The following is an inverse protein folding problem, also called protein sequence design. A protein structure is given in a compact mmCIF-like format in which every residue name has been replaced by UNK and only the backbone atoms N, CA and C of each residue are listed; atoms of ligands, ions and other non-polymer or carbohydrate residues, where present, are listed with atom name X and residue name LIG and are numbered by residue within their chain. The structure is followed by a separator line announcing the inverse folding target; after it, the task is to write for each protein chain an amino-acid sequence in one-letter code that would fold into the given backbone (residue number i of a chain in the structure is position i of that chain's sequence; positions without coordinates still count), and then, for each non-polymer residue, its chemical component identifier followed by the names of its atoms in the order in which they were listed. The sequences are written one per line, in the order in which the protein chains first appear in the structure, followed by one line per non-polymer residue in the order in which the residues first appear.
data_IF_243202848105
#
_entry.id   IF_243202848105
#
_cell.length_a   1.000
_cell.length_b   1.000
_cell.length_c   1.000
_cell.angle_alpha   90.00
_cell.angle_beta   90.00
_cell.angle_gamma   90.00
#
_symmetry.space_group_name_H-M   'P 1'
#
loop_
_entity.id
_entity.type
_entity.pdbx_description
1 polymer ?
#
# COMPACT_ATOMS: atom_id res chain seq x y z
N UNK A 1 6.79 5.27 -14.55
CA UNK A 1 7.11 3.79 -14.38
C UNK A 1 6.49 2.86 -15.33
N UNK A 2 6.46 2.21 -16.35
CA UNK A 2 5.39 1.31 -17.03
C UNK A 2 4.55 0.88 -16.02
N UNK A 3 3.65 1.13 -15.80
CA UNK A 3 2.36 0.49 -14.77
C UNK A 3 2.82 0.70 -13.26
N UNK A 4 3.51 1.72 -13.30
CA UNK A 4 3.72 2.05 -11.60
C UNK A 4 3.69 3.78 -11.63
N UNK A 5 4.00 4.14 -10.11
CA UNK A 5 3.86 5.35 -10.03
C UNK A 5 5.19 5.52 -9.18
N UNK A 6 5.66 7.26 -8.10
CA UNK A 6 6.56 7.58 -8.01
C UNK A 6 6.10 8.59 -7.41
N UNK A 7 6.24 8.06 -5.42
CA UNK A 7 5.95 9.78 -4.82
C UNK A 7 6.76 10.70 -5.03
N UNK A 8 6.61 12.02 -4.97
CA UNK A 8 7.38 12.95 -4.62
C UNK A 8 6.88 14.19 -3.90
N UNK A 9 8.23 14.88 -3.53
CA UNK A 9 7.57 15.98 -2.74
C UNK A 9 7.31 16.96 -3.59
N UNK A 10 6.20 17.81 -2.93
CA UNK A 10 5.55 19.16 -3.62
C UNK A 10 6.47 20.16 -3.38
N UNK A 11 7.34 19.77 -2.22
CA UNK A 11 8.26 21.27 -2.17
C UNK A 11 9.81 20.44 -1.58
N UNK A 12 10.56 20.16 -2.19
CA UNK A 12 11.53 19.44 -2.24
C UNK A 12 12.66 20.44 -1.24
N UNK A 13 12.48 21.29 -1.08
CA UNK A 13 13.62 22.32 -0.05
C UNK A 13 13.53 21.80 1.34
N UNK A 14 11.71 21.53 1.45
CA UNK A 14 11.12 21.00 3.00
C UNK A 14 11.67 19.92 3.38
N UNK A 15 12.12 19.07 2.71
CA UNK A 15 12.74 17.60 2.87
C UNK A 15 14.06 16.75 2.84
N UNK A 16 13.99 17.20 4.17
CA UNK A 16 15.29 16.70 4.89
C UNK A 16 15.94 15.44 4.74
N UNK A 17 15.16 14.20 4.76
CA UNK A 17 15.29 12.92 4.51
C UNK A 17 14.25 12.35 3.57
N UNK A 18 14.60 12.05 2.42
CA UNK A 18 13.67 11.28 1.60
C UNK A 18 13.23 9.48 1.42
N UNK A 19 14.21 9.20 2.48
CA UNK A 19 14.41 7.44 2.38
C UNK A 19 12.72 6.73 2.81
N UNK A 20 11.54 7.47 3.83
CA UNK A 20 10.71 6.96 3.86
C UNK A 20 9.53 7.54 2.94
N UNK A 21 10.25 8.66 2.66
CA UNK A 21 8.43 9.23 1.74
C UNK A 21 9.02 9.35 0.10
N UNK A 22 9.77 8.64 -0.19
CA UNK A 22 10.12 8.85 -2.14
C UNK A 22 10.19 7.01 -2.49
N UNK A 23 9.91 6.88 -2.42
CA UNK A 23 9.22 5.24 -3.10
C UNK A 23 8.57 5.39 -4.17
N UNK A 24 8.59 3.80 -4.66
CA UNK A 24 7.10 4.06 -5.63
C UNK A 24 6.46 2.98 -4.69
N UNK A 25 5.37 3.76 -4.60
CA UNK A 25 3.59 2.76 -3.82
C UNK A 25 3.15 1.92 -4.45
N UNK A 26 3.31 1.74 -6.18
CA UNK A 26 2.78 1.10 -6.76
C UNK A 26 3.89 0.32 -7.90
N UNK A 27 4.32 -0.74 -8.49
CA UNK A 27 4.48 -1.51 -9.52
C UNK A 27 3.10 -1.96 -9.68
N UNK A 28 3.59 -2.94 -11.23
CA UNK A 28 3.40 -3.76 -12.03
C UNK A 28 4.49 -4.65 -12.20
N UNK A 29 3.87 -6.47 -11.79
CA UNK A 29 4.44 -7.22 -12.42
C UNK A 29 4.01 -8.18 -13.19
N UNK A 30 3.85 -8.32 -14.49
CA UNK A 30 3.26 -9.09 -14.88
C UNK A 30 1.51 -8.95 -14.90
N UNK A 31 0.88 -9.92 -14.73
CA UNK A 31 -0.74 -9.60 -14.45
C UNK A 31 -0.76 -9.56 -12.72
N UNK A 32 0.28 -9.07 -12.28
CA UNK A 32 0.13 -8.40 -10.47
C UNK A 32 0.74 -7.17 -10.44
N UNK A 33 -0.47 -6.29 -9.56
CA UNK A 33 -0.37 -5.50 -8.89
C UNK A 33 -0.20 -5.21 -7.70
N UNK A 34 0.96 -4.62 -7.02
CA UNK A 34 1.79 -4.19 -6.27
C UNK A 34 1.46 -3.19 -5.76
N UNK A 35 1.29 -2.39 -4.23
CA UNK A 35 0.61 -1.26 -3.77
C UNK A 35 1.30 -1.80 -2.41
N UNK A 36 2.20 -0.54 -1.95
CA UNK A 36 2.79 -0.08 -0.40
C UNK A 36 2.76 0.74 -0.54
N UNK A 37 3.06 0.83 1.39
CA UNK A 37 3.67 2.39 2.06
C UNK A 37 5.17 2.93 1.81
N UNK A 38 5.90 1.82 1.36
CA UNK A 38 7.52 2.18 1.29
C UNK A 38 8.46 1.52 0.52
N UNK A 39 9.44 1.75 0.35
CA UNK A 39 10.46 1.12 -1.05
C UNK A 39 10.55 -0.47 -0.91
N UNK A 40 9.69 -1.31 0.19
CA UNK A 40 9.34 -2.71 0.02
C UNK A 40 8.58 -2.99 -1.46
N UNK A 41 7.91 -1.96 -2.04
CA UNK A 41 7.51 -2.48 -3.27
C UNK A 41 8.41 -2.76 -4.51
N UNK A 42 9.79 -2.25 -4.27
CA UNK A 42 10.83 -2.98 -5.01
C UNK A 42 11.08 -4.08 -4.58
N UNK A 43 11.19 -4.20 -3.34
CA UNK A 43 11.73 -5.35 -2.80
C UNK A 43 11.10 -6.39 -2.99
N UNK A 44 9.46 -6.86 -3.08
CA UNK A 44 8.43 -7.31 -3.13
C UNK A 44 8.74 -7.56 -4.99
N UNK A 45 9.10 -6.79 -5.46
CA UNK A 45 9.00 -6.93 -7.38
C UNK A 45 9.68 -7.58 -7.96
N UNK A 46 11.19 -7.23 -7.28
CA UNK A 46 12.37 -7.91 -7.19
C UNK A 46 12.62 -9.59 -6.71
N UNK A 47 11.82 -9.59 -6.05
CA UNK A 47 11.42 -11.21 -6.03
C UNK A 47 10.67 -11.82 -6.95
N UNK A 48 9.68 -11.32 -7.29
CA UNK A 48 8.49 -11.57 -8.20
C UNK A 48 9.08 -11.93 -9.85
N UNK A 49 10.38 -10.97 -9.64
CA UNK A 49 11.06 -11.04 -10.97
C UNK A 49 11.96 -12.21 -11.10
N UNK A 50 12.82 -12.08 -9.79
CA UNK A 50 13.95 -13.93 -9.94
C UNK A 50 13.08 -14.98 -9.55
N UNK A 51 11.52 -15.11 -9.09
CA UNK A 51 10.85 -15.78 -8.99
C UNK A 51 11.63 -17.16 -8.67
N UNK A 52 12.27 -16.57 -7.07
CA UNK A 52 13.34 -17.79 -6.36
C UNK A 52 12.37 -18.72 -5.43
N UNK A 53 10.97 -18.15 -4.87
CA UNK A 53 9.86 -18.83 -4.02
C UNK A 53 8.77 -18.93 -4.92
N UNK A 54 8.36 -19.98 -5.78
CA UNK A 54 7.27 -20.10 -6.63
C UNK A 54 5.78 -19.59 -5.91
N UNK A 55 5.15 -18.82 -5.73
CA UNK A 55 3.83 -19.23 -5.09
C UNK A 55 3.92 -18.14 -3.80
N UNK A 56 5.37 -17.91 -3.56
CA UNK A 56 5.34 -17.72 -2.00
C UNK A 56 6.65 -15.93 -2.40
N UNK A 57 6.42 -15.69 -3.08
CA UNK A 57 7.36 -14.58 -3.72
C UNK A 57 7.10 -13.17 -2.91
N UNK A 58 5.80 -13.09 -2.57
CA UNK A 58 5.44 -12.02 -1.45
C UNK A 58 5.86 -12.32 -0.28
N UNK A 59 5.53 -13.29 0.47
CA UNK A 59 5.96 -13.46 1.59
C UNK A 59 7.72 -13.24 2.14
N UNK A 60 7.89 -13.84 1.21
CA UNK A 60 9.84 -14.20 1.09
C UNK A 60 10.56 -13.10 1.27
N UNK A 61 10.19 -11.92 0.09
CA UNK A 61 9.88 -10.62 0.35
C UNK A 61 9.76 -10.01 1.72
N UNK A 62 9.14 -9.63 2.30
CA UNK A 62 8.59 -9.71 3.27
C UNK A 62 8.88 -10.27 4.57
N UNK A 63 9.72 -11.06 4.28
CA UNK A 63 10.35 -11.79 5.49
C UNK A 63 11.67 -10.92 5.37
N UNK A 64 12.58 -10.65 4.61
CA UNK A 64 13.69 -9.58 4.53
C UNK A 64 13.48 -8.36 4.91
N UNK A 65 12.21 -7.85 5.44
CA UNK A 65 11.83 -6.53 5.55
C UNK A 65 11.31 -6.34 7.73
N UNK A 66 10.99 -5.08 8.16
CA UNK A 66 10.33 -5.06 9.20
C UNK A 66 10.18 -3.47 9.26
N UNK A 67 9.52 -3.74 10.19
CA UNK A 67 8.77 -2.19 10.33
C UNK A 67 9.80 -0.78 9.88
N UNK A 68 9.46 0.45 9.89
CA UNK A 68 9.85 1.82 9.44
C UNK A 68 11.07 2.09 10.49
N UNK A 69 12.28 2.67 10.68
CA UNK A 69 12.84 2.85 11.48
C UNK A 69 12.70 4.62 12.09
N UNK A 70 11.28 5.19 11.78
CA UNK A 70 11.45 6.51 12.71
C UNK A 70 10.75 6.99 13.88
N UNK A 71 11.72 6.11 15.03
CA UNK A 71 11.12 6.53 16.21
C UNK A 71 10.79 7.73 16.52
N UNK A 72 9.52 7.74 17.65
CA UNK A 72 9.70 6.64 18.11
C UNK A 72 8.44 5.60 17.81
N UNK A 73 7.87 5.79 16.70
CA UNK A 73 7.10 5.34 16.32
C UNK A 73 6.81 4.22 15.46
N UNK A 74 7.89 3.93 14.63
CA UNK A 74 8.17 2.15 14.46
C UNK A 74 7.34 1.78 13.16
N UNK A 75 6.71 2.70 12.20
CA UNK A 75 5.68 2.73 11.21
C UNK A 75 5.51 1.46 10.83
N UNK A 76 4.10 0.80 11.24
CA UNK A 76 4.06 -0.64 9.86
C UNK A 76 4.35 -0.07 8.68
N UNK A 77 5.28 -1.55 7.97
CA UNK A 77 4.94 -1.46 6.51
C UNK A 77 3.79 -2.00 6.14
N UNK A 78 2.98 -1.74 5.56
CA UNK A 78 1.62 -2.38 4.97
C UNK A 78 2.39 -2.38 3.06
N UNK A 79 2.19 -3.36 2.73
CA UNK A 79 1.65 -3.83 1.73
C UNK A 79 0.40 -4.45 0.98
N UNK A 80 -0.06 -4.46 -0.33
CA UNK A 80 -1.00 -5.51 -0.54
C UNK A 80 -0.30 -6.04 -2.48
N UNK A 81 -0.84 -7.13 -2.73
CA UNK A 81 -0.78 -7.47 -4.31
C UNK A 81 -2.02 -8.37 -4.50
N UNK A 82 -2.50 -8.30 -5.92
CA UNK A 82 -3.51 -8.14 -6.63
C UNK A 82 -2.99 -9.35 -7.49
N UNK A 83 -4.15 -9.98 -8.37
CA UNK A 83 -3.85 -10.62 -9.45
C UNK A 83 -4.92 -10.28 -10.15
N UNK A 84 -4.13 -9.76 -11.46
CA UNK A 84 -5.66 -8.86 -12.00
C UNK A 84 -6.23 -9.90 -13.02
N UNK A 85 -5.80 -11.10 -12.95
CA UNK A 85 -6.53 -12.34 -13.83
C UNK A 85 -7.93 -12.03 -13.05
N UNK A 86 -7.82 -12.39 -11.51
CA UNK A 86 -8.93 -13.39 -10.56
C UNK A 86 -9.79 -12.58 -9.95
N UNK A 87 -8.77 -11.30 -9.44
CA UNK A 87 -9.04 -10.58 -8.43
C UNK A 87 -8.73 -10.99 -7.24
N UNK A 88 -7.78 -11.86 -6.82
CA UNK A 88 -7.45 -12.59 -5.89
C UNK A 88 -6.33 -11.63 -4.98
N UNK A 89 -6.23 -11.27 -3.93
CA UNK A 89 -5.36 -10.65 -3.64
C UNK A 89 -4.85 -11.16 -2.13
N UNK A 90 -3.37 -10.31 -1.85
CA UNK A 90 -3.00 -10.32 0.00
C UNK A 90 -2.77 -9.23 0.35
N UNK A 91 -2.74 -9.10 1.36
CA UNK A 91 -2.22 -8.05 2.21
C UNK A 91 -1.41 -7.96 3.94
N UNK A 92 -0.75 -7.57 3.77
CA UNK A 92 0.63 -7.60 4.75
C UNK A 92 0.75 -6.69 5.56
N UNK A 93 1.16 -6.77 6.68
CA UNK A 93 1.29 -5.86 8.02
C UNK A 93 2.57 -6.22 8.80
N UNK A 94 3.82 -5.51 8.65
CA UNK A 94 5.10 -5.56 9.64
C UNK A 94 5.29 -4.62 10.48
N UNK A 95 5.08 -5.16 11.68
CA UNK A 95 4.60 -3.60 12.80
C UNK A 95 6.05 -4.70 13.91
N UNK A 96 6.11 -3.10 14.85
CA UNK A 96 7.08 -3.60 16.13
C UNK A 96 5.90 -4.16 17.09
N UNK A 97 6.38 -5.13 17.99
CA UNK A 97 5.25 -5.78 19.44
C UNK A 97 5.40 -4.51 20.49
N UNK A 98 4.02 -3.36 20.25
CA UNK A 98 3.74 -2.01 20.86
C UNK A 98 4.71 -1.67 21.20
N UNK A 99 5.86 -0.98 20.00
CA UNK A 99 6.72 0.02 20.37
C UNK A 99 8.24 -0.53 20.63
N UNK A 100 8.40 -2.37 20.32
CA UNK A 100 9.36 -2.71 21.31
C UNK A 100 10.22 -2.65 19.66
N UNK A 101 11.53 -2.15 19.49
CA UNK A 101 12.69 -2.52 18.05
C UNK A 101 13.56 -3.53 17.88
N UNK A 102 13.22 -4.66 18.89
CA UNK A 102 13.68 -5.93 18.66
C UNK A 102 13.06 -6.61 18.56
N UNK A 103 11.76 -6.88 18.19
CA UNK A 103 10.21 -6.94 18.46
C UNK A 103 9.59 -7.15 17.09
N UNK A 104 9.52 -8.26 15.92
CA UNK A 104 8.69 -7.53 14.59
C UNK A 104 7.75 -8.83 14.81
N UNK A 105 6.45 -8.53 14.24
CA UNK A 105 5.28 -8.98 14.02
C UNK A 105 4.83 -8.96 12.54
N UNK A 106 4.32 -10.22 12.09
CA UNK A 106 4.35 -10.25 10.55
C UNK A 106 3.27 -10.84 10.43
N UNK A 107 1.95 -10.56 9.67
CA UNK A 107 1.09 -10.77 9.51
C UNK A 107 0.55 -10.81 7.84
N UNK A 108 0.21 -11.80 7.28
CA UNK A 108 -0.31 -11.71 5.76
C UNK A 108 -1.66 -12.39 5.74
N UNK A 109 -2.73 -11.84 4.99
CA UNK A 109 -4.09 -12.60 4.89
C UNK A 109 -4.37 -12.52 3.40
N UNK A 110 -4.49 -13.82 2.96
CA UNK A 110 -4.99 -13.83 1.50
C UNK A 110 -6.39 -14.43 1.41
N UNK A 111 -6.80 -13.42 0.66
CA UNK A 111 -7.91 -13.61 -0.14
C UNK A 111 -7.88 -13.96 -1.53
N UNK A 112 -8.08 -15.41 -1.85
CA UNK A 112 -7.61 -15.88 -3.00
C UNK A 112 -9.16 -15.78 -3.82
N UNK A 113 -10.33 -15.54 -3.37
CA UNK A 113 -11.65 -15.78 -3.98
C UNK A 113 -12.40 -14.50 -3.35
N UNK A 114 -12.04 -13.25 -3.63
CA UNK A 114 -12.93 -12.15 -3.01
C UNK A 114 -14.63 -12.33 -3.49
N UNK A 115 -15.59 -11.96 -2.37
CA UNK A 115 -17.20 -12.32 -2.48
C UNK A 115 -16.95 -10.65 -3.54
N UNK A 116 -17.70 -10.54 -5.01
CA UNK A 116 -17.91 -9.12 -5.28
C UNK A 116 -19.01 -8.75 -4.36
N UNK A 117 -18.20 -7.05 -4.65
CA UNK A 117 -18.68 -6.06 -3.44
C UNK A 117 -17.91 -5.90 -2.27
N UNK A 118 -17.23 -6.77 -1.71
CA UNK A 118 -16.35 -7.07 -0.40
C UNK A 118 -15.14 -6.38 -1.45
N UNK A 119 -14.04 -5.83 -0.06
CA UNK A 119 -12.85 -5.26 0.06
C UNK A 119 -12.21 -5.19 1.38
N UNK A 120 -11.15 -5.27 1.75
CA UNK A 120 -11.06 -5.45 2.82
C UNK A 120 -9.57 -3.81 3.57
N UNK A 121 -9.46 -3.17 4.18
CA UNK A 121 -9.29 -2.36 4.09
C UNK A 121 -7.91 -2.66 5.90
N UNK A 122 -6.82 -2.20 5.29
CA UNK A 122 -5.72 -2.07 6.29
C UNK A 122 -5.03 -0.25 6.32
N UNK A 123 -4.16 -0.02 7.53
CA UNK A 123 -3.81 1.13 7.78
C UNK A 123 -2.27 0.93 8.46
N UNK A 124 -1.14 2.20 8.86
CA UNK A 124 -0.22 1.81 9.82
C UNK A 124 -0.75 1.87 10.68
N UNK A 125 -1.35 3.10 10.88
CA UNK A 125 -2.03 3.13 12.43
C UNK A 125 -3.21 2.70 12.84
N UNK A 126 -4.03 2.67 13.84
CA UNK A 126 -5.73 2.36 14.61
C UNK A 126 -6.00 3.87 14.88
N UNK A 127 -5.00 4.52 15.13
CA UNK A 127 -5.93 5.77 15.60
C UNK A 127 -5.05 6.39 16.39
N UNK A 128 -5.28 8.27 16.62
CA UNK A 128 -3.73 8.80 16.82
C UNK A 128 -3.48 8.54 18.28
N UNK A 129 -2.25 8.92 18.22
CA UNK A 129 -1.13 8.39 19.44
C UNK A 129 -0.18 9.33 19.60
N UNK A 130 0.69 8.91 20.71
CA UNK A 130 2.10 9.72 20.93
C UNK A 130 2.74 8.20 22.02
N UNK A 131 3.35 7.32 21.24
CA UNK A 131 3.60 7.14 19.87
C UNK A 131 2.43 6.55 19.26
N UNK A 132 2.32 6.67 18.20
CA UNK A 132 1.08 6.62 17.10
C UNK A 132 0.44 4.55 17.68
N UNK A 133 -0.07 4.89 17.97
CA UNK A 133 -0.58 2.93 17.89
C UNK A 133 -0.78 2.15 16.97
N UNK A 134 -0.23 0.66 16.24
CA UNK A 134 0.06 0.50 15.14
C UNK A 134 -1.39 -0.44 15.02
N UNK A 135 -1.82 -0.33 13.72
CA UNK A 135 -3.16 -1.07 13.62
C UNK A 135 -2.91 -2.50 14.11
N UNK A 136 -3.80 -3.12 14.40
CA UNK A 136 -4.25 -4.74 14.85
C UNK A 136 -5.69 -5.35 14.87
N UNK A 137 -5.78 -6.41 14.75
CA UNK A 137 -6.71 -7.44 14.49
C UNK A 137 -6.52 -7.83 13.09
N UNK A 138 -7.68 -8.57 12.38
CA UNK A 138 -8.15 -8.65 11.34
C UNK A 138 -7.85 -7.38 10.68
N UNK A 139 -8.29 -7.56 8.58
CA UNK A 139 -8.41 -6.51 7.78
C UNK A 139 -9.93 -6.04 7.76
N UNK A 140 -10.14 -4.71 7.91
CA UNK A 140 -11.93 -3.97 8.18
C UNK A 140 -12.57 -4.35 6.73
N UNK A 141 -13.24 -5.25 7.10
CA UNK A 141 -14.15 -5.14 5.90
C UNK A 141 -15.03 -3.81 5.61
N UNK A 142 -15.04 -3.44 3.91
CA UNK A 142 -15.49 -2.65 3.61
C UNK A 142 -16.61 -3.14 2.24
N UNK A 143 -17.57 -2.51 2.22
CA UNK A 143 -18.25 -2.43 0.83
C UNK A 143 -17.61 -1.65 -0.24
N UNK A 144 -17.90 -2.26 -1.52
CA UNK A 144 -17.21 -2.15 -2.94
C UNK A 144 -18.35 -1.86 -3.94
N UNK A 145 -19.27 -0.23 -3.52
CA UNK A 145 -20.58 -0.63 -3.96
C UNK A 145 -20.52 0.87 -5.16
N UNK A 146 -19.40 0.73 -5.57
CA UNK A 146 -18.95 2.00 -6.61
C UNK A 146 -18.63 1.08 -7.70
N UNK A 147 -19.09 1.28 -9.28
CA UNK A 147 -18.17 0.42 -10.11
C UNK A 147 -17.59 1.73 -10.92
N UNK A 148 -17.66 2.91 -10.89
CA UNK A 148 -17.20 4.02 -11.42
C UNK A 148 -15.47 4.27 -10.86
N UNK A 149 -14.18 4.18 -11.07
CA UNK A 149 -12.94 3.92 -10.19
C UNK A 149 -12.61 6.17 -9.61
N UNK A 150 -13.57 6.69 -10.86
CA UNK A 150 -13.25 8.06 -10.46
C UNK A 150 -14.35 8.66 -9.42
N UNK A 151 -15.86 8.08 -9.56
CA UNK A 151 -16.81 7.78 -8.22
C UNK A 151 -16.24 7.53 -7.45
N UNK A 152 -15.35 6.02 -7.26
CA UNK A 152 -15.10 5.67 -6.02
C UNK A 152 -13.88 6.53 -5.26
N UNK A 153 -12.75 7.10 -6.40
CA UNK A 153 -11.98 7.39 -5.70
C UNK A 153 -12.06 8.93 -5.17
N UNK A 154 -12.96 9.66 -5.38
CA UNK A 154 -14.25 11.03 -4.94
C UNK A 154 -14.95 10.18 -3.73
N UNK A 155 -15.49 9.82 -3.53
CA UNK A 155 -15.97 8.91 -2.36
C UNK A 155 -14.76 8.89 -1.07
N UNK A 156 -13.70 7.66 -1.42
CA UNK A 156 -12.80 7.81 -0.79
C UNK A 156 -12.05 9.24 -0.23
N UNK A 157 -11.89 9.80 -1.24
CA UNK A 157 -11.23 11.38 -1.12
C UNK A 157 -12.06 12.56 0.29
N UNK A 158 -13.26 12.23 -0.16
CA UNK A 158 -14.04 12.90 0.70
C UNK A 158 -14.19 12.13 2.09
N UNK A 159 -14.05 10.70 2.37
CA UNK A 159 -14.03 10.03 3.62
C UNK A 159 -12.57 10.91 4.17
N UNK A 160 -11.56 10.86 3.77
CA UNK A 160 -10.18 11.04 4.43
C UNK A 160 -10.42 12.46 5.38
N UNK A 161 -9.75 12.36 6.30
CA UNK A 161 -9.43 13.46 7.29
C UNK A 161 -9.22 15.01 6.38
N UNK A 162 -9.70 15.81 6.63
CA UNK A 162 -9.21 17.08 5.14
C UNK A 162 -7.90 17.59 5.68
N UNK A 163 -7.44 17.63 6.98
CA UNK A 163 -6.20 18.47 7.24
C UNK A 163 -4.83 17.70 7.16
N UNK A 164 -5.23 15.64 7.21
CA UNK A 164 -4.32 15.11 6.75
C UNK A 164 -3.87 14.31 5.46
N UNK A 165 -4.89 14.74 4.62
CA UNK A 165 -5.07 13.62 3.06
C UNK A 165 -4.60 14.67 2.07
N UNK A 166 -3.41 13.94 1.88
CA UNK A 166 -2.05 14.10 0.62
C UNK A 166 -2.44 14.01 -0.77
N UNK A 167 -2.64 12.64 -0.77
CA UNK A 167 -2.54 12.04 -1.98
C UNK A 167 -3.22 10.50 -1.90
N UNK A 168 -4.15 10.40 -2.85
CA UNK A 168 -4.86 9.54 -3.37
C UNK A 168 -4.39 8.54 -4.71
N UNK A 169 -4.22 6.98 -5.04
CA UNK A 169 -4.62 6.89 -5.71
C UNK A 169 -5.39 5.41 -5.63
N UNK A 170 -6.21 5.23 -6.85
CA UNK A 170 -6.95 4.08 -7.01
C UNK A 170 -6.70 3.25 -8.15
N UNK A 171 -7.00 2.12 -8.35
CA UNK A 171 -6.63 1.46 -9.56
C UNK A 171 -7.99 0.80 -9.55
N UNK A 172 -8.63 0.65 -10.73
CA UNK A 172 -9.92 -0.24 -11.08
C UNK A 172 -8.73 -1.25 -12.06
N UNK A 173 -9.47 -2.37 -11.94
CA UNK A 173 -8.55 -3.68 -12.79
C UNK A 173 -9.84 -4.08 -13.68
N UNK A 174 -9.89 -4.09 -14.99
CA UNK A 174 -11.08 -5.40 -15.67
C UNK A 174 -10.48 -6.57 -15.70
N UNK A 175 -11.24 -8.02 -15.02
CA UNK A 175 -10.59 -8.85 -14.84
C UNK A 175 -10.18 -10.08 -16.15
N UNK A 176 -11.18 -9.25 -17.05
CA UNK A 176 -11.55 -10.25 -18.60
C UNK A 176 -9.90 -10.26 -19.33
N UNK A 177 -9.97 -8.16 -19.47
CA UNK A 177 -8.93 -7.78 -20.37
C UNK A 177 -7.26 -8.32 -19.48
N UNK A 178 -7.36 -7.66 -18.37
CA UNK A 178 -6.35 -7.14 -17.53
C UNK A 178 -6.27 -5.47 -17.98
N UNK A 179 -6.76 -5.06 -18.86
CA UNK A 179 -6.88 -3.56 -18.66
C UNK A 179 -6.90 -2.65 -17.40
N UNK A 180 -6.89 -1.66 -17.03
CA UNK A 180 -6.68 -0.80 -16.23
C UNK A 180 -7.00 0.77 -16.14
N UNK A 181 -7.82 1.24 -15.11
CA UNK A 181 -8.16 2.98 -15.20
C UNK A 181 -7.17 2.93 -13.79
N UNK A 182 -6.34 4.41 -13.66
CA UNK A 182 -5.58 4.99 -12.68
C UNK A 182 -6.41 6.36 -12.57
N UNK A 183 -6.62 6.33 -11.16
CA UNK A 183 -7.37 7.48 -10.42
C UNK A 183 -6.32 7.86 -9.21
N UNK A 184 -5.56 9.22 -9.72
CA UNK A 184 -4.60 10.11 -8.83
C UNK A 184 -5.12 11.48 -8.51
N UNK A 185 -5.60 11.61 -7.10
CA UNK A 185 -5.47 13.34 -6.49
C UNK A 185 -4.97 13.38 -5.63
N UNK A 186 -4.23 14.68 -6.10
CA UNK A 186 -3.14 15.48 -5.12
C UNK A 186 -4.02 16.44 -4.46
N UNK A 187 -3.96 16.69 -3.16
CA UNK A 187 -3.91 18.33 -2.47
C UNK A 187 -3.12 19.02 -3.26
N UNK A 188 -1.86 19.11 -2.87
CA UNK A 188 -0.63 20.02 -3.73
C UNK A 188 -0.45 19.23 -5.30
N UNK A 189 0.30 20.54 -5.64
CA UNK A 189 0.74 21.20 -6.56
C UNK A 189 2.22 21.21 -6.57
N UNK A 190 2.89 20.59 -7.62
CA UNK A 190 4.50 20.62 -7.24
C UNK A 190 5.28 22.24 -7.23
N UNK A 191 5.79 22.66 -6.66
CA UNK A 191 6.36 24.04 -6.47
C UNK A 191 7.67 24.00 -7.84
N UNK A 192 7.94 24.68 -8.74
CA UNK A 192 9.29 24.97 -9.48
C UNK A 192 9.95 25.33 -8.89
N UNK A 193 11.39 24.56 -8.49
CA UNK A 193 12.41 25.64 -7.64
C UNK A 193 13.61 26.64 -8.56
#
# INVERSE_FOLDING_TARGET
IDGGIRTKASDPSKMTDPHLIIYNPVLTFEQTTIVTNGDQTNTIYDFMTRNDFPGYNFEAALDTRTFEDDRPNWTPRISGVVDMRTGGYKLSILKSDDGNENSVQRYTFDYSQPMAGEGHFISTYKCNGNPIPSFSGEPIGVAIDEEDPNEYAGKLWEALNEDNKVSLFVRAVDLATQAYEDVIINKYQTVEG
#
